data_IF_144377497139
#
_entry.id   IF_144377497139
#
_cell.length_a   1.000
_cell.length_b   1.000
_cell.length_c   1.000
_cell.angle_alpha   90.00
_cell.angle_beta   90.00
_cell.angle_gamma   90.00
#
_symmetry.space_group_name_H-M   'P 1'
#
loop_
_entity.id
_entity.type
_entity.pdbx_description
1 polymer ?
#
# COMPACT_ATOMS: atom_id res chain seq x y z
N UNK A 1 -24.84 -23.81 -6.59
CA UNK A 1 -24.69 -22.23 -6.65
C UNK A 1 -25.03 -21.53 -5.43
N UNK A 2 -24.04 -21.31 -4.57
CA UNK A 2 -24.48 -20.35 -3.48
C UNK A 2 -23.52 -19.30 -3.53
N UNK A 3 -24.65 -18.52 -3.58
CA UNK A 3 -24.19 -17.09 -3.79
C UNK A 3 -23.68 -16.50 -1.92
N UNK A 4 -22.72 -16.79 -1.99
CA UNK A 4 -22.67 -15.87 -0.32
C UNK A 4 -21.87 -14.68 -0.47
N UNK A 5 -23.00 -13.69 -0.55
CA UNK A 5 -22.68 -12.18 -0.52
C UNK A 5 -21.60 -12.09 1.18
N UNK A 6 -20.49 -12.14 1.41
CA UNK A 6 -19.78 -11.60 1.98
C UNK A 6 -19.32 -10.34 2.37
N UNK A 7 -19.94 -9.73 3.11
CA UNK A 7 -19.63 -8.60 4.03
C UNK A 7 -18.77 -8.16 4.04
N UNK A 8 -17.30 -7.30 3.87
CA UNK A 8 -16.25 -7.17 4.43
C UNK A 8 -16.62 -6.17 5.40
N UNK A 9 -15.61 -5.99 6.13
CA UNK A 9 -15.32 -4.96 7.42
C UNK A 9 -14.19 -4.41 7.06
N UNK A 10 -13.84 -3.05 6.86
CA UNK A 10 -12.90 -2.50 6.80
C UNK A 10 -12.50 -1.87 7.90
N UNK A 11 -11.46 -1.93 8.43
CA UNK A 11 -10.93 -0.88 9.67
C UNK A 11 -9.51 -0.71 9.53
N UNK A 12 -9.50 1.08 9.07
CA UNK A 12 -8.71 1.54 8.70
C UNK A 12 -7.93 2.91 9.56
N UNK A 13 -6.75 3.00 10.13
CA UNK A 13 -6.36 3.45 11.34
C UNK A 13 -4.90 4.27 10.65
N UNK A 14 -5.07 5.67 10.45
CA UNK A 14 -4.17 6.35 9.98
C UNK A 14 -3.38 7.49 10.76
N UNK A 15 -2.47 8.08 10.62
CA UNK A 15 -1.59 8.76 11.75
C UNK A 15 -0.49 10.33 10.61
N UNK A 16 -0.71 10.91 10.89
CA UNK A 16 0.24 11.88 10.29
C UNK A 16 0.91 12.72 11.07
N UNK A 17 2.47 12.33 10.92
CA UNK A 17 3.05 13.69 11.75
C UNK A 17 3.67 14.67 10.83
N UNK A 18 4.43 15.86 11.12
CA UNK A 18 4.75 17.40 10.55
C UNK A 18 6.10 17.21 10.67
N UNK A 19 7.11 17.35 10.31
CA UNK A 19 8.82 18.04 11.02
C UNK A 19 8.99 19.08 10.12
N UNK A 20 9.89 19.97 10.18
CA UNK A 20 9.70 21.28 9.47
C UNK A 20 10.27 21.07 8.08
N UNK A 21 10.75 19.65 7.61
CA UNK A 21 10.82 19.61 6.67
C UNK A 21 10.74 18.30 5.52
N UNK A 22 9.78 18.08 6.48
CA UNK A 22 9.10 16.43 5.54
C UNK A 22 8.05 16.29 6.60
N UNK A 23 6.80 15.82 5.81
CA UNK A 23 5.66 15.10 6.01
C UNK A 23 5.63 13.56 6.26
N UNK A 24 5.28 13.21 7.38
CA UNK A 24 5.30 11.88 7.24
C UNK A 24 4.04 11.07 7.92
N UNK A 25 3.16 10.15 6.98
CA UNK A 25 1.98 9.60 6.80
C UNK A 25 2.26 7.91 7.31
N UNK A 26 1.28 7.19 7.83
CA UNK A 26 1.46 6.02 8.04
C UNK A 26 -0.02 5.57 8.25
N UNK A 27 -0.14 4.19 8.10
CA UNK A 27 -1.82 3.78 7.67
C UNK A 27 -1.71 2.14 7.84
N UNK A 28 -2.59 1.41 8.46
CA UNK A 28 -2.91 0.14 8.55
C UNK A 28 -4.47 -0.28 8.61
N UNK A 29 -4.32 -1.55 8.05
CA UNK A 29 -5.72 -1.69 7.73
C UNK A 29 -5.85 -3.44 8.04
N UNK A 30 -7.39 -3.91 8.45
CA UNK A 30 -7.46 -5.27 8.46
C UNK A 30 -8.49 -5.40 7.02
N UNK A 31 -8.58 -6.22 6.38
CA UNK A 31 -9.60 -7.07 5.75
C UNK A 31 -10.18 -8.09 5.45
N UNK A 32 -10.79 -8.84 4.97
CA UNK A 32 -11.24 -10.20 5.11
C UNK A 32 -10.77 -10.56 3.87
N UNK A 33 -10.22 -10.31 2.95
CA UNK A 33 -9.60 -10.58 1.77
C UNK A 33 -8.68 -9.28 1.11
N UNK A 34 -7.83 -9.15 0.19
CA UNK A 34 -6.80 -8.50 -0.59
C UNK A 34 -6.82 -8.38 -1.42
N UNK A 35 -7.73 -7.76 -2.28
CA UNK A 35 -7.97 -7.49 -3.54
C UNK A 35 -7.36 -6.50 -4.44
N UNK A 36 -6.34 -7.24 -5.27
CA UNK A 36 -5.47 -6.23 -5.84
C UNK A 36 -5.63 -6.41 -7.75
N UNK A 37 -6.49 -5.51 -8.32
CA UNK A 37 -6.67 -5.08 -9.46
C UNK A 37 -7.48 -6.03 -10.19
N UNK A 38 -8.58 -6.78 -8.94
CA UNK A 38 -9.43 -7.49 -9.48
C UNK A 38 -9.30 -9.22 -8.94
N UNK A 39 -8.04 -9.17 -8.51
CA UNK A 39 -7.95 -10.84 -8.03
C UNK A 39 -7.54 -10.63 -6.81
N UNK A 40 -7.84 -11.46 -5.71
CA UNK A 40 -7.10 -11.66 -4.85
C UNK A 40 -5.60 -12.46 -4.66
N UNK A 41 -5.58 -11.54 -3.80
CA UNK A 41 -3.69 -11.60 -2.95
C UNK A 41 -3.87 -12.69 -2.40
N UNK A 42 -4.65 -12.48 -0.78
CA UNK A 42 -4.91 -13.38 -0.08
C UNK A 42 -5.63 -15.10 -0.15
N UNK A 43 -6.14 -15.95 -1.06
CA UNK A 43 -6.55 -16.73 -1.69
C UNK A 43 -8.09 -16.37 -0.76
N UNK A 44 -8.79 -15.36 -0.41
CA UNK A 44 -9.98 -15.04 0.23
C UNK A 44 -9.66 -15.02 1.63
N UNK A 45 -8.65 -15.04 2.17
CA UNK A 45 -8.79 -15.11 3.62
C UNK A 45 -8.34 -13.69 3.95
N UNK A 46 -8.14 -13.01 5.49
CA UNK A 46 -7.88 -12.17 6.06
C UNK A 46 -6.89 -11.42 5.81
N UNK A 47 -6.60 -10.32 5.46
CA UNK A 47 -5.38 -9.65 5.11
C UNK A 47 -5.02 -8.32 6.02
N UNK A 48 -3.47 -8.16 6.26
CA UNK A 48 -3.25 -7.34 7.10
C UNK A 48 -2.64 -6.50 6.69
N UNK A 49 -2.90 -5.01 6.17
CA UNK A 49 -1.75 -4.24 5.56
C UNK A 49 -1.65 -2.92 5.95
N UNK A 50 -0.46 -2.53 5.79
CA UNK A 50 0.13 -1.19 6.07
C UNK A 50 1.18 -0.51 5.06
N UNK A 51 1.15 1.00 5.31
CA UNK A 51 2.25 1.34 5.19
C UNK A 51 2.84 2.74 5.71
N UNK A 52 3.84 3.46 4.97
CA UNK A 52 4.34 4.49 5.60
C UNK A 52 5.18 5.63 4.30
N UNK A 53 4.88 6.80 4.65
CA UNK A 53 5.45 7.84 3.90
C UNK A 53 6.17 8.67 4.12
N UNK A 54 7.18 9.05 3.18
CA UNK A 54 7.26 10.47 3.69
C UNK A 54 7.73 11.36 2.61
N UNK A 55 7.40 12.80 2.71
CA UNK A 55 6.97 13.26 2.03
C UNK A 55 7.87 14.82 2.06
N UNK A 56 9.02 15.49 1.28
CA UNK A 56 9.41 16.53 1.84
C UNK A 56 9.03 17.79 0.77
N UNK A 57 9.16 19.27 1.42
CA UNK A 57 8.31 20.19 0.40
C UNK A 57 8.59 20.58 -0.79
N UNK A 58 9.90 19.46 -1.39
CA UNK A 58 10.63 20.02 -2.71
C UNK A 58 9.86 19.23 -3.86
N UNK A 59 8.72 18.04 -3.15
CA UNK A 59 7.92 17.22 -3.73
C UNK A 59 8.13 15.88 -4.14
N UNK A 60 9.80 15.84 -3.52
CA UNK A 60 10.03 14.98 -3.17
C UNK A 60 9.44 13.20 -2.37
N UNK A 61 9.06 12.10 -2.55
CA UNK A 61 8.32 11.32 -2.08
C UNK A 61 9.18 10.15 -1.78
N UNK A 62 9.24 9.82 -0.80
CA UNK A 62 9.42 7.71 -0.67
C UNK A 62 8.53 7.39 0.16
N UNK A 63 8.08 5.98 -0.03
CA UNK A 63 7.15 5.32 0.67
C UNK A 63 7.31 3.74 0.70
N UNK A 64 6.34 3.08 1.62
CA UNK A 64 6.28 1.65 1.40
C UNK A 64 5.23 1.04 1.66
N UNK A 65 5.13 0.21 1.20
CA UNK A 65 3.59 -0.83 1.35
C UNK A 65 3.51 -2.41 1.42
N UNK A 66 3.20 -3.11 2.78
CA UNK A 66 2.83 -4.27 3.08
C UNK A 66 1.79 -5.07 3.25
N UNK A 67 1.97 -6.08 3.01
CA UNK A 67 0.70 -7.25 2.83
C UNK A 67 0.82 -8.52 3.21
N UNK A 68 0.46 -8.95 4.18
CA UNK A 68 0.47 -10.74 3.74
C UNK A 68 -0.12 -11.18 2.28
N UNK A 69 0.26 -12.43 1.68
CA UNK A 69 -0.19 -12.97 0.58
C UNK A 69 -0.44 -14.17 0.55
N UNK A 70 -0.26 -14.98 -0.58
CA UNK A 70 -1.07 -16.34 -0.01
C UNK A 70 -1.26 -16.25 -1.56
N UNK A 71 -0.01 -17.42 -2.63
CA UNK A 71 -0.43 -18.12 -4.02
C UNK A 71 -0.13 -19.45 -4.63
N UNK A 72 0.24 -20.23 -3.52
CA UNK A 72 0.49 -21.52 -3.55
C UNK A 72 1.43 -22.09 -3.52
N UNK A 73 2.75 -20.73 -4.05
CA UNK A 73 4.20 -21.19 -4.29
C UNK A 73 4.82 -20.85 -2.98
N UNK A 74 4.66 -20.41 -1.93
CA UNK A 74 5.34 -19.84 -0.77
C UNK A 74 5.66 -18.60 -0.30
N UNK A 75 5.00 -17.54 -1.46
CA UNK A 75 4.81 -16.25 -0.78
C UNK A 75 3.95 -16.03 0.44
N UNK A 76 4.55 -15.19 0.99
CA UNK A 76 4.02 -14.98 2.35
C UNK A 76 3.74 -13.15 2.89
N UNK A 77 4.74 -12.18 1.78
CA UNK A 77 4.75 -11.09 1.96
C UNK A 77 4.76 -10.29 0.89
N UNK A 78 4.04 -9.68 0.42
CA UNK A 78 4.46 -8.53 -0.82
C UNK A 78 4.96 -7.29 0.09
N UNK A 79 5.63 -6.84 -0.91
CA UNK A 79 6.49 -5.79 -0.24
C UNK A 79 7.14 -4.41 -1.01
N UNK A 80 6.31 -3.74 -0.96
CA UNK A 80 5.86 -2.46 -2.03
C UNK A 80 7.32 -1.17 -1.71
N UNK A 81 7.81 -0.54 -2.79
CA UNK A 81 8.70 0.04 -2.63
C UNK A 81 8.01 1.26 -3.31
N UNK A 82 8.11 2.60 -3.49
CA UNK A 82 7.87 3.62 -4.40
C UNK A 82 8.94 5.00 -4.21
N UNK A 83 9.19 5.64 -4.91
CA UNK A 83 9.53 7.20 -4.64
C UNK A 83 9.18 7.77 -5.73
N UNK A 84 9.23 8.92 -5.98
CA UNK A 84 8.96 9.77 -7.21
C UNK A 84 9.13 11.30 -6.67
N UNK A 85 8.19 12.18 -7.73
CA UNK A 85 8.53 13.30 -7.58
C UNK A 85 7.12 14.09 -7.89
N UNK A 86 6.26 15.06 -6.92
CA UNK A 86 5.07 15.82 -7.45
C UNK A 86 5.07 16.61 -7.50
N UNK A 87 4.44 17.75 -8.50
CA UNK A 87 4.66 19.35 -7.95
C UNK A 87 3.30 19.90 -8.93
N UNK A 88 3.43 20.81 -9.06
CA UNK A 88 2.19 22.00 -9.57
C UNK A 88 2.83 23.47 -10.39
N UNK A 89 2.92 23.10 -11.42
CA UNK A 89 3.11 24.58 -12.39
C UNK A 89 2.41 25.71 -11.90
N UNK A 90 2.13 26.75 -12.29
CA UNK A 90 2.10 28.32 -11.81
C UNK A 90 0.41 28.05 -12.23
N UNK A 91 0.65 27.77 -13.65
CA UNK A 91 -0.81 27.28 -14.67
C UNK A 91 -2.04 26.26 -13.80
N UNK A 92 -1.54 25.69 -12.76
CA UNK A 92 -2.60 24.63 -11.72
C UNK A 92 -2.63 23.50 -12.66
N UNK A 93 -1.79 23.33 -13.54
CA UNK A 93 -1.16 21.32 -14.15
C UNK A 93 0.18 21.13 -13.07
N UNK A 94 -1.07 19.76 -12.61
CA UNK A 94 0.01 18.92 -11.77
C UNK A 94 0.62 17.92 -12.41
N UNK A 95 1.71 17.38 -11.79
CA UNK A 95 2.71 16.79 -12.28
C UNK A 95 2.75 15.32 -11.38
N UNK A 96 2.84 14.08 -11.69
CA UNK A 96 3.84 13.05 -10.28
C UNK A 96 4.25 12.13 -11.47
N UNK A 97 5.59 11.71 -11.29
CA UNK A 97 6.48 11.16 -11.76
C UNK A 97 7.31 10.26 -11.14
N UNK A 98 7.18 8.96 -10.85
CA UNK A 98 7.51 7.83 -9.89
C UNK A 98 8.06 6.38 -10.48
N UNK A 99 8.72 6.15 -9.46
CA UNK A 99 8.89 4.31 -9.89
C UNK A 99 8.06 3.49 -8.60
N UNK A 100 7.79 1.95 -9.01
CA UNK A 100 7.58 1.75 -7.79
C UNK A 100 7.37 0.44 -8.44
N UNK A 101 8.06 -0.99 -7.13
CA UNK A 101 8.49 -1.81 -7.23
C UNK A 101 8.10 -2.83 -6.51
N UNK A 102 7.11 -4.00 -6.82
CA UNK A 102 6.51 -4.78 -6.17
C UNK A 102 7.31 -6.11 -5.72
N UNK A 103 7.66 -6.64 -4.44
CA UNK A 103 8.35 -7.90 -4.23
C UNK A 103 7.29 -8.62 -3.30
N UNK A 104 7.54 -9.92 -3.99
CA UNK A 104 7.45 -10.75 -3.05
C UNK A 104 8.02 -11.92 -2.31
N UNK A 105 7.97 -12.00 -1.23
CA UNK A 105 9.03 -12.66 -0.40
C UNK A 105 8.40 -14.06 0.14
N UNK A 106 9.18 -15.32 -0.39
CA UNK A 106 9.02 -16.54 0.02
C UNK A 106 9.54 -16.68 1.53
N UNK A 107 8.54 -17.58 2.12
CA UNK A 107 8.81 -17.75 3.40
C UNK A 107 10.06 -18.70 2.79
N UNK A 108 11.14 -18.37 4.14
CA UNK A 108 11.98 -19.40 4.20
C UNK A 108 11.87 -19.97 5.27
N UNK A 109 11.75 -21.38 5.46
CA UNK A 109 11.59 -21.95 6.76
C UNK A 109 12.97 -22.36 7.32
#
# INVERSE_FOLDING_TARGET
MKNLLKTGVIALFSGVMSLQAAEFESNVALSSDYIWRGMTQTAEEPAISGGFDIAGESGLYFGTWASNVEFGDGAALELDWYAGYASELDNGFSYDIGYLAYTYQVKIL
#
